data_IF_993372706077
#
_entry.id   IF_993372706077
#
_cell.length_a   1.000
_cell.length_b   1.000
_cell.length_c   1.000
_cell.angle_alpha   90.00
_cell.angle_beta   90.00
_cell.angle_gamma   90.00
#
_symmetry.space_group_name_H-M   'P 1'
#
loop_
_entity.id
_entity.type
_entity.pdbx_description
1 polymer ?
#
# COMPACT_ATOMS: atom_id res chain seq x y z
N UNK A 1 1.34 -19.33 19.01
CA UNK A 1 2.45 -18.44 18.76
C UNK A 1 3.61 -20.02 18.77
N UNK A 2 3.78 -20.44 19.86
CA UNK A 2 4.92 -21.83 19.77
C UNK A 2 4.95 -22.37 18.46
N UNK A 3 3.50 -23.20 18.03
CA UNK A 3 4.00 -23.98 16.95
C UNK A 3 4.19 -22.74 15.65
N UNK A 4 3.84 -21.37 15.85
CA UNK A 4 4.57 -20.62 14.77
C UNK A 4 5.52 -19.99 14.35
N UNK A 5 6.38 -20.09 15.48
CA UNK A 5 7.80 -19.85 15.69
C UNK A 5 8.49 -21.09 15.49
N UNK A 6 8.25 -22.70 15.78
CA UNK A 6 8.62 -23.84 15.76
C UNK A 6 8.33 -23.96 13.79
N UNK A 7 7.45 -23.78 13.40
CA UNK A 7 7.40 -23.54 11.99
C UNK A 7 8.34 -22.69 11.15
N UNK A 8 8.61 -21.79 11.53
CA UNK A 8 9.98 -20.66 10.77
C UNK A 8 11.16 -21.03 10.86
N UNK A 9 11.07 -21.96 12.43
CA UNK A 9 12.60 -22.43 12.43
C UNK A 9 12.55 -23.30 11.65
N UNK A 10 11.87 -24.30 11.47
CA UNK A 10 11.83 -25.83 10.71
C UNK A 10 11.91 -25.30 9.20
N UNK A 11 10.78 -24.39 9.04
CA UNK A 11 11.45 -24.32 7.23
C UNK A 11 11.05 -22.82 6.90
N UNK A 12 12.58 -21.80 7.09
CA UNK A 12 12.19 -20.52 6.99
C UNK A 12 12.15 -20.28 5.40
N UNK A 13 12.29 -20.92 4.52
CA UNK A 13 11.86 -20.43 3.60
C UNK A 13 10.68 -20.52 2.85
N UNK A 14 9.64 -21.02 3.36
CA UNK A 14 8.20 -21.51 3.63
C UNK A 14 7.79 -20.28 2.48
N UNK A 15 6.96 -20.45 1.74
CA UNK A 15 6.13 -19.41 0.99
C UNK A 15 5.16 -18.51 2.27
N UNK A 16 5.24 -17.21 2.33
CA UNK A 16 4.40 -16.24 3.41
C UNK A 16 2.86 -16.88 3.45
N UNK A 17 2.16 -17.38 2.32
CA UNK A 17 0.98 -17.38 1.94
C UNK A 17 0.93 -18.99 2.86
N UNK A 18 1.51 -20.21 2.15
CA UNK A 18 1.70 -21.34 2.79
C UNK A 18 1.90 -21.42 4.04
N UNK A 19 2.49 -20.34 4.77
CA UNK A 19 3.04 -20.35 6.45
C UNK A 19 1.50 -20.14 7.01
N UNK A 20 0.82 -18.74 6.75
CA UNK A 20 0.14 -18.39 6.98
C UNK A 20 -1.25 -19.75 7.35
N UNK A 21 -1.68 -20.24 6.24
CA UNK A 21 -2.21 -21.20 5.82
C UNK A 21 -2.08 -22.72 6.60
N UNK A 22 -0.93 -22.92 7.44
CA UNK A 22 -0.54 -24.24 7.96
C UNK A 22 -0.59 -23.70 9.65
N UNK A 23 -0.48 -22.03 9.47
CA UNK A 23 -0.81 -22.01 11.54
C UNK A 23 -2.35 -21.94 11.80
N UNK A 24 -3.32 -21.58 9.83
CA UNK A 24 -4.69 -21.63 10.02
C UNK A 24 -5.19 -22.79 10.22
N UNK A 25 -4.69 -24.15 9.90
CA UNK A 25 -4.73 -25.22 9.58
C UNK A 25 -4.50 -26.08 11.24
N UNK A 26 -3.41 -25.46 12.10
CA UNK A 26 -2.83 -25.94 13.56
C UNK A 26 -4.10 -25.23 14.31
N UNK A 27 -4.46 -23.74 14.22
CA UNK A 27 -5.43 -23.10 14.99
C UNK A 27 -6.84 -24.13 15.11
N UNK A 28 -7.12 -24.05 13.67
CA UNK A 28 -8.43 -25.23 13.24
C UNK A 28 -8.80 -26.34 14.12
N UNK A 29 -7.45 -27.10 14.51
CA UNK A 29 -7.62 -28.07 15.54
C UNK A 29 -7.91 -28.12 17.11
N UNK A 30 -7.91 -26.75 17.24
CA UNK A 30 -8.17 -26.31 18.62
C UNK A 30 -9.52 -26.21 18.59
N UNK A 31 -10.40 -25.76 17.47
CA UNK A 31 -11.80 -25.62 17.72
C UNK A 31 -12.39 -26.51 18.25
N UNK A 32 -13.34 -26.70 18.78
CA UNK A 32 -14.59 -27.53 19.33
C UNK A 32 -15.47 -27.88 18.17
N UNK A 33 -16.10 -26.96 17.78
CA UNK A 33 -17.39 -26.98 16.56
C UNK A 33 -16.27 -27.11 15.79
N UNK A 34 -16.41 -28.51 14.63
CA UNK A 34 -15.86 -28.97 13.53
C UNK A 34 -17.12 -28.71 12.08
N UNK A 35 -17.82 -28.14 12.13
CA UNK A 35 -19.01 -27.42 11.23
C UNK A 35 -18.30 -27.22 10.18
N UNK A 36 -18.37 -27.02 9.19
CA UNK A 36 -17.96 -26.52 7.57
C UNK A 36 -18.17 -24.97 7.78
N UNK A 37 -16.54 -24.46 7.65
CA UNK A 37 -16.50 -23.36 8.14
C UNK A 37 -15.66 -22.38 6.73
N UNK A 38 -15.69 -21.43 6.88
CA UNK A 38 -15.00 -20.23 5.95
C UNK A 38 -14.34 -19.23 6.98
N UNK A 39 -12.80 -19.62 6.72
CA UNK A 39 -11.63 -18.74 7.28
C UNK A 39 -11.35 -17.82 6.93
N UNK A 40 -11.36 -16.66 6.65
CA UNK A 40 -10.94 -15.32 6.28
C UNK A 40 -9.78 -14.56 6.81
N UNK A 41 -8.80 -14.62 6.59
CA UNK A 41 -7.52 -14.11 7.38
C UNK A 41 -6.22 -13.11 6.17
N UNK A 42 -5.60 -12.62 6.88
CA UNK A 42 -4.26 -11.76 6.07
C UNK A 42 -3.47 -12.76 5.21
N UNK A 43 -3.68 -13.22 4.24
CA UNK A 43 -2.52 -14.53 4.09
C UNK A 43 -1.25 -14.06 3.18
N UNK A 44 -1.05 -12.90 3.09
CA UNK A 44 0.05 -12.42 2.37
C UNK A 44 0.44 -11.09 3.23
N UNK A 45 1.51 -10.12 2.39
CA UNK A 45 1.88 -9.03 2.97
C UNK A 45 0.83 -7.71 2.76
N UNK A 46 1.05 -7.00 3.82
CA UNK A 46 0.43 -5.96 4.17
C UNK A 46 0.50 -5.01 3.01
N UNK A 47 0.05 -3.83 2.86
CA UNK A 47 0.40 -2.55 2.59
C UNK A 47 -0.88 -1.76 2.69
N UNK A 48 -0.59 -0.54 3.49
CA UNK A 48 -1.69 0.51 3.89
C UNK A 48 -1.86 0.56 2.52
N UNK A 49 -2.85 1.63 2.73
CA UNK A 49 -3.92 2.20 1.53
C UNK A 49 -3.13 3.63 1.97
N UNK A 50 -2.92 4.24 0.88
CA UNK A 50 -2.61 6.28 0.42
C UNK A 50 -4.48 6.64 0.31
N UNK A 51 -4.37 7.27 1.04
CA UNK A 51 -5.67 8.10 1.63
C UNK A 51 -5.16 9.71 2.05
N UNK A 52 -5.69 10.70 1.04
CA UNK A 52 -5.33 11.79 1.01
C UNK A 52 -6.97 12.67 1.66
N UNK A 53 -7.04 13.28 2.71
CA UNK A 53 -8.24 13.94 3.51
C UNK A 53 -8.73 15.11 3.72
N UNK A 54 -7.66 16.00 2.99
CA UNK A 54 -8.05 17.61 2.98
C UNK A 54 -7.74 18.04 4.67
N UNK A 55 -7.25 17.08 5.46
CA UNK A 55 -7.69 17.49 7.05
C UNK A 55 -6.31 18.00 7.63
N UNK A 56 -5.37 18.35 6.93
CA UNK A 56 -3.86 19.03 7.78
C UNK A 56 -3.21 20.07 6.52
N UNK A 57 -2.85 21.03 6.92
CA UNK A 57 -2.22 22.05 6.12
C UNK A 57 -1.69 21.42 4.80
N UNK A 58 -0.51 20.94 5.38
CA UNK A 58 0.62 19.78 4.85
C UNK A 58 -0.37 18.75 3.65
N UNK A 59 -1.61 17.90 3.93
CA UNK A 59 -2.27 17.74 2.88
C UNK A 59 -2.89 18.61 1.82
N UNK A 60 -3.27 19.53 2.42
CA UNK A 60 -4.28 20.52 1.58
C UNK A 60 -3.04 21.18 0.77
N UNK A 61 -1.26 21.85 1.01
CA UNK A 61 -0.71 22.17 0.35
C UNK A 61 -0.48 21.29 -0.47
N UNK A 62 -0.11 20.13 -0.70
CA UNK A 62 0.62 19.11 -1.14
C UNK A 62 -0.79 19.00 -2.62
N UNK A 63 -1.90 18.60 -2.20
CA UNK A 63 -2.79 18.40 -2.79
C UNK A 63 -3.35 19.52 -3.43
N UNK A 64 -3.53 20.61 -3.39
CA UNK A 64 -3.67 22.04 -4.25
C UNK A 64 -2.21 22.58 -5.19
N UNK A 65 -1.00 21.75 -4.82
CA UNK A 65 0.11 22.03 -5.73
C UNK A 65 -0.17 20.99 -6.73
N UNK A 66 -0.67 20.04 -6.50
CA UNK A 66 -0.78 18.56 -7.62
C UNK A 66 -1.69 19.16 -8.52
N UNK A 67 -2.76 19.11 -7.92
CA UNK A 67 -4.40 19.32 -8.72
C UNK A 67 -3.84 20.53 -9.41
N UNK A 68 -3.36 22.21 -9.17
CA UNK A 68 -2.98 23.09 -10.30
C UNK A 68 -1.52 22.61 -11.19
N UNK A 69 -0.28 21.84 -10.79
CA UNK A 69 0.13 21.43 -11.58
C UNK A 69 -0.40 20.59 -13.02
N UNK A 70 -1.37 19.34 -12.72
CA UNK A 70 -2.24 19.07 -13.46
C UNK A 70 -3.27 19.71 -14.00
N UNK A 71 -3.59 20.67 -13.68
CA UNK A 71 -4.13 21.47 -14.45
C UNK A 71 -3.33 22.43 -15.89
N UNK A 72 -1.83 22.79 -15.13
CA UNK A 72 -1.23 23.25 -16.14
C UNK A 72 -0.86 22.30 -17.46
N UNK A 73 -0.67 21.32 -17.41
CA UNK A 73 0.11 20.16 -18.33
C UNK A 73 -0.88 19.83 -18.80
N UNK A 74 -2.62 19.93 -18.39
CA UNK A 74 -3.43 18.73 -18.71
C UNK A 74 -4.27 19.26 -20.24
N UNK A 75 -3.99 21.06 -20.55
CA UNK A 75 -4.21 20.98 -22.24
C UNK A 75 -3.48 20.32 -23.43
N UNK A 76 -2.20 20.25 -22.94
CA UNK A 76 -1.23 19.45 -23.93
C UNK A 76 -1.26 18.14 -23.79
N UNK A 77 -1.54 17.24 -22.32
CA UNK A 77 -1.59 15.96 -22.34
C UNK A 77 -2.78 15.23 -23.05
N UNK A 78 -2.01 14.44 -24.60
CA UNK A 78 -3.56 13.17 -24.98
C UNK A 78 -3.95 12.29 -24.27
N UNK A 79 -3.93 12.04 -23.33
CA UNK A 79 -4.51 11.26 -22.08
C UNK A 79 -5.65 12.42 -21.32
N UNK A 80 -6.38 11.79 -20.73
CA UNK A 80 -7.05 12.60 -19.56
C UNK A 80 -6.12 11.87 -17.87
N UNK A 81 -5.71 13.33 -17.53
CA UNK A 81 -4.93 13.29 -16.18
C UNK A 81 -6.35 12.96 -15.25
N UNK A 82 -6.46 12.65 -14.31
CA UNK A 82 -7.06 12.76 -13.17
C UNK A 82 -6.33 12.39 -11.74
N UNK A 83 -7.34 13.57 -10.78
CA UNK A 83 -6.27 13.04 -9.42
C UNK A 83 -7.22 12.04 -8.90
N UNK A 84 -6.73 11.31 -8.24
CA UNK A 84 -8.18 10.91 -7.19
C UNK A 84 -7.29 10.53 -5.33
N UNK A 85 -8.15 10.81 -4.38
CA UNK A 85 -7.89 10.82 -3.27
C UNK A 85 -7.05 9.54 -2.37
N UNK A 86 -7.73 8.68 -3.29
CA UNK A 86 -7.94 7.32 -2.63
C UNK A 86 -6.81 6.19 -3.90
N UNK A 87 -5.61 5.10 -3.00
CA UNK A 87 -4.72 4.97 -3.91
C UNK A 87 -4.94 3.36 -3.20
N UNK A 88 -5.58 2.53 -3.99
CA UNK A 88 -5.99 1.16 -3.47
C UNK A 88 -4.96 -0.27 -3.55
N UNK A 89 -3.68 0.35 -4.02
CA UNK A 89 -2.74 -0.79 -4.31
C UNK A 89 -1.73 -1.01 -4.07
N UNK A 90 -0.73 -1.74 -3.68
CA UNK A 90 0.73 -1.33 -3.46
C UNK A 90 1.51 -0.51 -3.77
N UNK A 91 2.34 0.19 -3.24
CA UNK A 91 3.15 1.38 -3.33
C UNK A 91 4.12 1.65 -2.45
N UNK A 92 5.11 1.83 -2.47
CA UNK A 92 6.38 2.47 -1.81
C UNK A 92 6.10 3.44 -0.46
N UNK A 93 4.81 4.01 -1.44
CA UNK A 93 3.93 5.33 -0.69
C UNK A 93 3.51 4.61 0.38
N UNK A 94 3.38 3.71 0.68
CA UNK A 94 2.42 2.64 1.72
C UNK A 94 3.49 3.10 3.26
N UNK A 95 4.88 3.16 2.97
CA UNK A 95 5.53 3.07 4.05
C UNK A 95 6.04 4.90 4.54
N UNK A 96 5.06 5.83 4.14
CA UNK A 96 4.73 7.27 4.30
C UNK A 96 4.52 7.71 5.27
N UNK A 97 2.65 7.10 5.11
CA UNK A 97 1.78 7.14 6.05
C UNK A 97 0.91 5.84 6.26
N UNK A 98 0.01 5.86 7.23
CA UNK A 98 -0.72 4.92 7.42
C UNK A 98 -2.18 5.91 7.43
N UNK A 99 -3.32 5.58 7.19
CA UNK A 99 -4.15 6.27 6.86
C UNK A 99 -5.45 5.50 8.04
N UNK A 100 -5.24 4.33 8.77
CA UNK A 100 -6.21 3.29 9.65
C UNK A 100 -5.74 4.15 11.01
N UNK A 101 -6.61 3.80 12.03
CA UNK A 101 -6.78 4.14 13.15
C UNK A 101 -5.81 2.67 13.67
N UNK A 102 -5.72 2.47 15.47
CA UNK A 102 -5.26 1.77 16.43
C UNK A 102 -5.53 0.34 16.21
N UNK A 103 -7.08 0.76 16.33
CA UNK A 103 -8.47 -0.40 16.34
C UNK A 103 -7.75 -1.56 14.83
N UNK A 104 -8.00 -0.63 13.79
CA UNK A 104 -7.68 -1.23 12.31
C UNK A 104 -6.45 -1.85 12.29
N UNK A 105 -5.66 -1.13 12.93
CA UNK A 105 -3.99 -1.96 12.80
C UNK A 105 -4.10 -3.25 13.71
N UNK A 106 -4.70 -3.00 14.62
CA UNK A 106 -4.62 -4.40 15.56
C UNK A 106 -5.22 -5.24 14.97
N UNK A 107 -6.38 -5.06 14.41
CA UNK A 107 -7.05 -6.12 13.75
C UNK A 107 -6.43 -6.82 12.37
N UNK A 108 -5.86 -5.84 12.12
CA UNK A 108 -4.52 -6.87 10.78
C UNK A 108 -3.60 -7.78 11.66
N UNK A 109 -2.91 -7.17 12.78
CA UNK A 109 -2.19 -7.92 13.56
C UNK A 109 -2.86 -9.04 14.32
N UNK A 110 -4.00 -9.40 14.75
CA UNK A 110 -4.95 -10.41 15.02
C UNK A 110 -5.32 -11.13 13.98
N UNK A 111 -5.52 -11.07 13.12
CA UNK A 111 -6.06 -11.52 11.51
C UNK A 111 -4.81 -12.02 10.53
N UNK A 112 -3.55 -12.05 11.04
CA UNK A 112 -2.38 -11.67 10.15
C UNK A 112 -1.27 -13.55 10.58
N UNK A 113 -1.78 -14.90 10.30
CA UNK A 113 -1.25 -15.47 10.92
C UNK A 113 -0.08 -15.69 10.95
N UNK A 114 0.88 -14.36 10.43
CA UNK A 114 2.63 -15.03 10.52
C UNK A 114 2.64 -13.66 10.64
N UNK A 115 1.84 -12.74 11.13
CA UNK A 115 2.36 -11.34 12.10
C UNK A 115 3.57 -11.63 12.93
N UNK A 116 3.96 -10.81 13.13
CA UNK A 116 5.83 -10.42 14.07
C UNK A 116 6.35 -11.83 14.10
N UNK A 117 6.26 -12.96 13.46
CA UNK A 117 7.25 -13.96 13.03
C UNK A 117 7.94 -13.70 11.80
N UNK A 118 7.25 -14.41 10.95
CA UNK A 118 7.59 -14.40 9.68
C UNK A 118 7.85 -13.01 8.50
N UNK A 119 6.54 -12.57 9.20
CA UNK A 119 6.26 -11.39 8.40
C UNK A 119 6.22 -9.88 9.40
N UNK A 120 7.38 -8.71 9.27
CA UNK A 120 6.93 -7.17 10.03
C UNK A 120 6.52 -6.53 9.22
N UNK A 121 5.97 -5.42 9.52
CA UNK A 121 5.48 -4.04 9.24
C UNK A 121 5.98 -3.31 10.30
N UNK A 122 6.82 -2.40 9.99
CA UNK A 122 6.42 -0.83 10.83
C UNK A 122 5.75 -0.27 11.18
N UNK A 123 4.58 -0.66 10.97
CA UNK A 123 3.30 0.31 11.10
C UNK A 123 3.63 1.38 11.93
N UNK A 124 4.13 1.59 12.93
CA UNK A 124 4.56 2.49 14.32
C UNK A 124 5.28 3.38 14.08
N UNK A 125 6.44 3.14 13.41
CA UNK A 125 7.11 3.78 12.70
C UNK A 125 6.96 4.40 11.77
N UNK A 126 5.92 4.27 11.17
CA UNK A 126 5.54 5.13 9.94
C UNK A 126 4.35 5.86 10.23
N UNK A 127 3.71 5.40 11.33
CA UNK A 127 2.46 6.18 12.21
C UNK A 127 3.05 7.78 12.86
N UNK A 128 5.00 7.22 13.57
CA UNK A 128 5.56 8.58 13.60
C UNK A 128 5.81 9.22 12.41
N UNK A 129 6.41 8.88 11.28
CA UNK A 129 6.74 9.43 10.17
C UNK A 129 5.19 10.45 9.39
N UNK A 130 4.34 9.66 9.27
CA UNK A 130 3.07 10.08 8.53
C UNK A 130 2.92 11.68 7.97
N UNK A 131 3.79 11.07 7.02
CA UNK A 131 4.09 12.60 5.71
C UNK A 131 2.71 12.27 5.00
N UNK A 132 2.37 13.25 4.34
CA UNK A 132 0.87 13.39 2.94
C UNK A 132 2.13 13.42 1.53
N UNK A 133 1.81 12.31 1.00
CA UNK A 133 2.16 11.26 -0.09
C UNK A 133 1.63 11.01 -1.10
N UNK A 134 1.88 11.14 -2.16
CA UNK A 134 0.86 11.23 -3.75
C UNK A 134 1.85 10.25 -4.63
N UNK A 135 1.16 9.56 -5.31
CA UNK A 135 1.95 9.09 -6.59
C UNK A 135 1.53 9.76 -7.86
N UNK A 136 2.26 10.20 -8.71
CA UNK A 136 2.15 10.65 -10.07
C UNK A 136 3.15 9.75 -10.79
N UNK A 137 2.06 9.26 -11.24
CA UNK A 137 2.46 7.81 -12.24
C UNK A 137 2.26 7.54 -13.56
N UNK A 138 2.53 6.85 -14.55
CA UNK A 138 2.45 6.69 -15.79
C UNK A 138 1.23 5.79 -15.79
N UNK A 139 1.06 5.93 -17.50
CA UNK A 139 -0.07 4.74 -18.01
C UNK A 139 0.86 3.87 -18.38
N UNK A 140 0.39 2.78 -18.47
CA UNK A 140 1.23 1.76 -18.66
C UNK A 140 -0.23 0.47 -18.60
N UNK A 141 0.48 -0.80 -18.92
CA UNK A 141 -0.08 -2.07 -18.99
C UNK A 141 0.88 -3.00 -19.00
N UNK A 142 0.31 -3.93 -18.61
CA UNK A 142 0.58 -5.59 -18.34
C UNK A 142 1.88 -5.51 -17.19
N UNK A 143 1.77 -4.27 -16.18
CA UNK A 143 2.78 -4.27 -15.03
C UNK A 143 3.57 -5.58 -14.41
N UNK A 144 4.57 -5.27 -14.73
CA UNK A 144 5.40 -6.96 -14.40
C UNK A 144 5.05 -7.59 -15.02
N UNK A 145 4.79 -8.27 -16.50
CA UNK A 145 4.86 -9.17 -17.00
C UNK A 145 5.43 -8.56 -18.28
N UNK A 146 6.21 -9.99 -18.65
CA UNK A 146 6.95 -9.87 -20.08
C UNK A 146 6.50 -8.79 -21.33
N UNK A 147 5.27 -8.67 -21.17
CA UNK A 147 4.56 -7.35 -22.47
C UNK A 147 4.58 -5.66 -21.74
N UNK A 148 4.97 -5.68 -19.98
CA UNK A 148 5.01 -4.30 -19.86
C UNK A 148 5.60 -3.39 -21.24
N UNK A 149 4.23 -2.41 -21.00
CA UNK A 149 4.50 -1.19 -21.91
C UNK A 149 3.93 -0.11 -21.27
N UNK A 150 4.36 1.14 -21.10
CA UNK A 150 4.35 2.85 -21.20
C UNK A 150 3.85 3.46 -22.00
N UNK A 151 2.80 4.56 -21.87
CA UNK A 151 2.83 5.39 -22.55
C UNK A 151 4.54 6.52 -22.74
N UNK A 152 5.02 6.39 -23.67
CA UNK A 152 6.04 7.64 -23.86
C UNK A 152 5.93 9.03 -23.31
N UNK A 153 5.07 9.83 -23.59
CA UNK A 153 4.80 10.66 -23.59
C UNK A 153 4.34 10.94 -22.10
N UNK A 154 3.68 10.25 -21.21
CA UNK A 154 2.87 10.39 -20.35
C UNK A 154 4.26 10.61 -19.55
N UNK A 155 4.94 9.40 -19.66
CA UNK A 155 6.33 8.88 -18.78
C UNK A 155 6.72 9.74 -18.66
N UNK A 156 7.75 10.32 -20.01
CA UNK A 156 8.82 11.04 -19.93
C UNK A 156 8.75 12.44 -20.16
N UNK A 157 7.16 12.94 -20.37
CA UNK A 157 7.15 14.51 -20.48
C UNK A 157 5.97 15.13 -19.28
N UNK A 158 4.41 14.24 -19.15
CA UNK A 158 3.57 14.90 -18.52
C UNK A 158 3.94 14.44 -16.72
N UNK A 159 4.61 13.20 -16.69
CA UNK A 159 5.19 13.37 -15.48
C UNK A 159 5.97 13.87 -14.33
N UNK A 160 7.15 14.06 -15.39
CA UNK A 160 7.86 14.76 -14.57
C UNK A 160 7.86 16.12 -14.79
N UNK A 161 6.92 16.78 -15.57
CA UNK A 161 6.87 18.02 -15.95
C UNK A 161 5.48 18.54 -14.86
N UNK A 162 4.38 17.31 -14.49
CA UNK A 162 3.55 17.53 -13.12
C UNK A 162 4.91 17.79 -11.83
N UNK A 163 5.42 16.64 -11.74
CA UNK A 163 6.28 16.76 -10.69
C UNK A 163 7.10 17.73 -10.23
N UNK A 164 7.72 18.26 -11.23
CA UNK A 164 8.54 19.48 -11.17
C UNK A 164 7.57 20.87 -11.01
N UNK A 165 6.56 20.69 -11.33
CA UNK A 165 5.32 22.03 -11.38
C UNK A 165 4.77 21.74 -9.67
N UNK A 166 4.64 20.89 -8.99
CA UNK A 166 4.48 20.26 -7.87
C UNK A 166 5.54 21.13 -6.65
N UNK A 167 6.76 20.64 -7.11
CA UNK A 167 7.83 20.51 -6.16
C UNK A 167 7.94 22.42 -6.28
N UNK A 168 7.90 22.89 -7.59
CA UNK A 168 7.87 24.55 -7.39
C UNK A 168 6.78 25.79 -6.52
N UNK A 169 5.40 25.09 -6.83
CA UNK A 169 4.29 25.50 -5.84
C UNK A 169 4.58 25.02 -4.32
N UNK A 170 5.11 24.37 -3.88
CA UNK A 170 5.48 23.70 -2.46
C UNK A 170 6.68 24.54 -1.87
N UNK A 171 7.70 24.61 -2.66
CA UNK A 171 8.90 25.59 -2.37
C UNK A 171 8.95 26.76 -2.63
N UNK A 172 8.19 27.21 -3.26
CA UNK A 172 7.39 29.14 -3.14
C UNK A 172 8.23 29.36 -4.57
#
# INVERSE_FOLDING_TARGET
>A
REFTEKLHKDDPELDLRIFGLKVAEEAWKWCEDKSPAIIVFFGSIFSARIEMTRKTEKEVALLDAVEAAVEKIRPEAQRQIKTRMFYPYISDSSFMAVCDDTLAVQALRDNMPQYGVKYTHDIDKIMEINVPVVNIGTFGRDGHMLTERVDMRQTFQNVPNITYETILRLLG
#
